data_IF_360563386840
#
_entry.id   IF_360563386840
#
_cell.length_a   1.000
_cell.length_b   1.000
_cell.length_c   1.000
_cell.angle_alpha   90.00
_cell.angle_beta   90.00
_cell.angle_gamma   90.00
#
_symmetry.space_group_name_H-M   'P 1'
#
loop_
_entity.id
_entity.type
_entity.pdbx_description
1 polymer ?
#
# COMPACT_ATOMS: atom_id res chain seq x y z
N UNK A 1 28.63 21.02 16.37
CA UNK A 1 27.73 19.65 16.66
C UNK A 1 26.18 19.74 16.25
N UNK A 2 26.34 18.44 15.27
CA UNK A 2 24.99 18.25 14.51
C UNK A 2 24.00 17.85 16.43
N UNK A 3 22.71 18.78 16.29
CA UNK A 3 21.86 18.15 17.75
C UNK A 3 21.40 16.94 16.98
N UNK A 4 21.13 15.82 17.95
CA UNK A 4 20.10 14.54 17.42
C UNK A 4 18.80 15.43 17.09
N UNK A 5 18.71 14.63 15.84
CA UNK A 5 17.61 15.28 15.06
C UNK A 5 17.70 16.17 13.69
N UNK A 6 19.03 15.93 13.94
CA UNK A 6 19.76 16.07 12.24
C UNK A 6 19.45 15.63 10.67
N UNK A 7 18.53 14.86 11.39
CA UNK A 7 18.30 13.51 10.59
C UNK A 7 16.87 13.86 8.90
N UNK A 8 16.17 15.19 9.54
CA UNK A 8 15.48 15.10 8.45
C UNK A 8 15.64 15.73 6.72
N UNK A 9 16.94 15.08 5.96
CA UNK A 9 17.17 15.06 4.92
C UNK A 9 17.85 13.57 4.19
N UNK A 10 17.21 12.47 4.65
CA UNK A 10 17.28 11.44 3.86
C UNK A 10 17.39 11.19 2.70
N UNK A 11 17.09 11.97 1.64
CA UNK A 11 17.11 12.04 0.35
C UNK A 11 18.35 12.33 -0.08
N UNK A 12 19.09 12.74 0.70
CA UNK A 12 20.98 12.94 0.26
C UNK A 12 21.88 11.88 1.20
N UNK A 13 21.01 11.69 2.17
CA UNK A 13 22.39 11.21 3.09
C UNK A 13 21.95 9.48 3.37
N UNK A 14 21.06 9.08 2.90
CA UNK A 14 20.43 7.48 3.27
C UNK A 14 20.77 7.13 1.89
N UNK A 15 21.35 6.85 1.39
CA UNK A 15 20.87 5.63 -0.10
C UNK A 15 21.94 4.25 0.51
N UNK A 16 21.48 3.35 0.36
CA UNK A 16 20.06 3.37 -0.37
C UNK A 16 19.02 3.61 0.11
N UNK A 17 17.94 3.90 -0.79
CA UNK A 17 16.67 4.37 0.36
C UNK A 17 16.23 3.19 0.55
N UNK A 18 15.15 3.13 1.54
CA UNK A 18 14.63 1.89 2.50
C UNK A 18 12.96 2.14 1.39
N UNK A 19 13.52 0.38 0.79
CA UNK A 19 11.99 0.53 -0.40
C UNK A 19 11.15 -0.30 0.86
N UNK A 20 9.75 -0.47 0.44
CA UNK A 20 8.43 -1.07 0.53
C UNK A 20 8.72 -2.40 0.15
N UNK A 21 8.76 -3.59 0.19
CA UNK A 21 9.07 -4.72 -0.40
C UNK A 21 7.84 -5.57 0.09
N UNK A 22 7.35 -5.31 1.23
CA UNK A 22 6.53 -6.33 2.38
C UNK A 22 5.03 -5.77 2.81
N UNK A 23 4.48 -6.34 2.82
CA UNK A 23 2.91 -5.81 3.21
C UNK A 23 2.53 -6.43 4.56
N UNK A 24 3.69 -6.64 5.79
CA UNK A 24 3.73 -6.83 6.96
C UNK A 24 2.92 -7.99 7.28
N UNK A 25 1.24 -7.68 8.25
CA UNK A 25 0.51 -9.07 8.72
C UNK A 25 -0.08 -9.62 7.69
N UNK A 26 -0.26 -9.15 6.44
CA UNK A 26 -0.76 -9.92 5.42
C UNK A 26 0.32 -10.92 4.58
N UNK A 27 0.64 -12.07 4.61
CA UNK A 27 1.27 -13.25 4.12
C UNK A 27 1.38 -13.01 2.86
N UNK A 28 2.34 -12.72 1.99
CA UNK A 28 2.22 -12.73 0.08
C UNK A 28 1.80 -14.36 0.17
N UNK A 29 1.05 -14.47 -1.13
CA UNK A 29 0.18 -15.71 -1.42
C UNK A 29 0.84 -16.05 -2.44
N UNK A 30 0.99 -17.46 -2.55
CA UNK A 30 2.00 -18.09 -3.58
C UNK A 30 1.11 -19.50 -4.15
N UNK A 31 1.29 -19.74 -5.30
CA UNK A 31 0.20 -21.19 -5.59
C UNK A 31 1.16 -21.98 -4.94
N UNK A 32 -0.01 -23.47 -4.88
CA UNK A 32 0.66 -24.34 -4.38
C UNK A 32 1.41 -25.39 -4.93
N UNK A 33 1.76 -24.83 -6.10
CA UNK A 33 2.62 -25.51 -6.66
C UNK A 33 3.76 -24.55 -7.42
N UNK A 34 3.85 -23.62 -6.54
CA UNK A 34 4.79 -22.19 -6.79
C UNK A 34 5.44 -22.06 -5.49
N UNK A 35 5.43 -22.24 -4.74
CA UNK A 35 5.93 -21.83 -3.18
C UNK A 35 7.11 -21.07 -3.27
N UNK A 36 8.04 -21.08 -4.16
CA UNK A 36 9.16 -20.75 -4.13
C UNK A 36 9.12 -19.68 -5.27
N UNK A 37 8.57 -19.56 -5.72
CA UNK A 37 8.10 -18.77 -7.10
C UNK A 37 8.51 -16.90 -6.44
N UNK A 38 9.53 -16.90 -7.81
CA UNK A 38 9.23 -14.81 -8.11
C UNK A 38 8.81 -14.34 -8.09
N UNK A 39 7.48 -14.94 -8.82
CA UNK A 39 6.45 -14.22 -9.12
C UNK A 39 5.51 -13.68 -7.64
N UNK A 40 5.55 -12.39 -7.76
CA UNK A 40 4.72 -11.89 -6.25
C UNK A 40 3.42 -11.40 -7.00
N UNK A 41 1.91 -12.37 -6.88
CA UNK A 41 0.74 -12.28 -7.28
C UNK A 41 0.23 -10.61 -6.59
N UNK A 42 0.42 -10.53 -5.77
CA UNK A 42 0.16 -9.05 -4.68
C UNK A 42 0.68 -7.85 -5.94
N UNK A 43 1.21 -7.68 -6.52
CA UNK A 43 1.83 -6.87 -7.29
C UNK A 43 0.95 -7.33 -8.92
N UNK A 44 0.28 -7.69 -9.36
CA UNK A 44 -0.45 -8.12 -10.26
C UNK A 44 -2.38 -7.97 -9.72
N UNK A 45 -2.10 -7.37 -8.63
CA UNK A 45 -4.12 -7.26 -8.59
C UNK A 45 -4.43 -5.92 -8.69
N UNK A 46 -3.59 -4.83 -9.69
CA UNK A 46 -3.88 -3.66 -10.28
C UNK A 46 -3.86 -2.77 -8.94
N UNK A 47 -5.43 -2.09 -9.24
CA UNK A 47 -5.84 -1.26 -8.56
C UNK A 47 -5.79 -1.72 -6.66
N UNK A 48 -5.99 -3.01 -6.32
CA UNK A 48 -5.94 -3.25 -5.60
C UNK A 48 -4.31 -3.98 -4.63
N UNK A 49 -3.51 -3.86 -5.45
CA UNK A 49 -2.30 -4.10 -5.23
C UNK A 49 -1.81 -2.80 -4.08
N UNK A 50 -1.19 -3.66 -3.22
CA UNK A 50 -0.40 -3.05 -1.68
C UNK A 50 0.33 -2.21 -2.36
N UNK A 51 0.71 -0.85 -1.31
CA UNK A 51 1.91 -0.26 -2.00
C UNK A 51 3.15 -1.03 -2.03
N UNK A 52 4.17 -1.13 -3.07
CA UNK A 52 5.78 -1.24 -3.10
C UNK A 52 5.99 -0.80 -3.93
N UNK A 53 7.79 -0.53 -3.45
CA UNK A 53 8.42 0.22 -4.45
C UNK A 53 8.92 -0.17 -5.86
N UNK A 54 8.88 0.30 -6.72
CA UNK A 54 9.20 0.18 -8.04
C UNK A 54 11.03 0.58 -8.17
N UNK A 55 11.53 0.14 -9.62
CA UNK A 55 12.73 0.64 -9.22
C UNK A 55 12.67 1.82 -9.91
N UNK A 56 12.10 2.24 -11.01
CA UNK A 56 11.60 2.76 -12.29
C UNK A 56 10.12 2.51 -12.89
N UNK A 57 9.87 4.03 -13.16
CA UNK A 57 8.44 4.13 -14.34
C UNK A 57 9.10 3.42 -16.05
N UNK A 58 9.70 2.70 -15.80
CA UNK A 58 10.36 2.52 -17.25
C UNK A 58 11.30 3.78 -17.80
N UNK A 59 12.05 4.32 -16.95
CA UNK A 59 13.22 4.77 -16.48
C UNK A 59 14.56 4.33 -16.38
N UNK A 60 15.09 3.30 -17.07
CA UNK A 60 16.03 2.96 -16.43
C UNK A 60 17.03 3.89 -15.89
N UNK A 61 17.68 5.07 -16.25
CA UNK A 61 18.50 5.54 -15.62
C UNK A 61 18.02 6.62 -14.55
N UNK A 62 16.58 6.83 -13.98
CA UNK A 62 15.79 7.68 -12.98
C UNK A 62 16.64 7.69 -11.83
N UNK A 63 17.05 8.27 -11.42
CA UNK A 63 17.56 8.17 -9.74
C UNK A 63 16.68 8.79 -9.24
N UNK A 64 16.24 8.16 -7.69
CA UNK A 64 15.29 9.14 -6.25
C UNK A 64 16.41 9.88 -5.72
N UNK A 65 17.86 10.28 -6.13
CA UNK A 65 19.08 11.10 -5.71
C UNK A 65 18.72 12.50 -5.95
N UNK A 66 18.99 13.51 -5.19
CA UNK A 66 19.47 14.42 -5.67
C UNK A 66 20.56 14.55 -6.54
N UNK A 67 20.53 15.10 -7.75
CA UNK A 67 21.90 14.98 -8.73
C UNK A 67 22.92 16.23 -7.88
N UNK A 68 24.21 16.14 -8.11
CA UNK A 68 25.53 16.51 -7.32
C UNK A 68 25.11 18.28 -7.87
N UNK A 69 25.56 19.43 -6.84
CA UNK A 69 25.18 20.67 -7.23
C UNK A 69 23.78 20.78 -7.40
N UNK A 70 23.07 20.37 -6.92
CA UNK A 70 21.43 20.60 -7.32
C UNK A 70 21.09 20.69 -5.39
N UNK A 71 19.94 21.39 -5.37
CA UNK A 71 18.91 21.60 -4.31
C UNK A 71 17.37 21.07 -4.49
N UNK A 72 16.92 21.05 -3.55
CA UNK A 72 15.36 20.79 -3.54
C UNK A 72 15.56 22.51 -3.33
N UNK A 73 13.60 22.77 -3.83
CA UNK A 73 13.20 24.03 -3.19
C UNK A 73 11.91 23.75 -2.72
N UNK A 74 10.94 22.84 -3.50
CA UNK A 74 9.53 22.88 -3.28
C UNK A 74 9.70 20.84 -3.31
N UNK A 75 8.09 20.71 -2.82
CA UNK A 75 8.24 18.92 -3.21
C UNK A 75 6.34 18.91 -2.97
N UNK A 76 6.12 18.21 -3.53
CA UNK A 76 4.70 17.73 -3.71
C UNK A 76 4.41 16.08 -3.65
N UNK A 77 3.90 15.78 -3.02
CA UNK A 77 3.34 14.81 -2.37
C UNK A 77 2.04 14.69 -2.39
N UNK A 78 1.53 13.84 -4.21
CA UNK A 78 0.04 13.01 -4.31
C UNK A 78 0.22 12.05 -4.02
N UNK A 79 -0.97 11.43 -3.28
CA UNK A 79 -1.02 10.45 -2.35
C UNK A 79 -2.48 9.67 -2.63
N UNK A 80 -2.63 8.58 -3.00
CA UNK A 80 -4.02 7.87 -2.94
C UNK A 80 -4.69 7.38 -1.62
N UNK A 81 -5.69 7.44 -1.02
CA UNK A 81 -6.28 6.44 -0.17
C UNK A 81 -5.26 5.49 0.03
N UNK A 82 -5.07 4.56 0.86
CA UNK A 82 -4.57 3.23 1.49
C UNK A 82 -5.78 1.98 1.06
N UNK A 83 -5.34 0.84 0.74
CA UNK A 83 -6.34 -0.20 1.35
C UNK A 83 -7.41 -0.01 2.10
N UNK A 84 -8.57 -0.28 1.71
CA UNK A 84 -10.02 -0.39 2.36
C UNK A 84 -10.69 -1.86 2.09
N UNK A 85 -11.85 -1.64 3.14
CA UNK A 85 -12.92 -2.93 2.37
C UNK A 85 -13.06 -2.37 1.20
N UNK A 86 -13.87 -3.27 0.95
CA UNK A 86 -15.15 -3.37 -0.99
C UNK A 86 -16.27 -2.31 -0.46
N UNK A 87 -16.55 -1.70 -1.48
CA UNK A 87 -17.59 -0.97 -1.32
C UNK A 87 -18.78 -1.78 -1.12
N UNK A 88 -20.07 -1.49 -0.30
CA UNK A 88 -21.25 -1.56 0.05
C UNK A 88 -22.03 -2.78 -1.01
N UNK A 89 -21.75 -2.21 -2.14
CA UNK A 89 -22.55 -2.35 -3.26
C UNK A 89 -21.63 -3.66 -4.58
N UNK A 90 -20.22 -3.58 -3.82
CA UNK A 90 -19.45 -4.76 -4.65
C UNK A 90 -19.59 -5.83 -4.70
N UNK A 91 -19.24 -6.47 -5.74
CA UNK A 91 -19.20 -7.88 -6.12
C UNK A 91 -19.11 -9.10 -4.72
N UNK A 92 -17.93 -8.36 -4.13
CA UNK A 92 -17.40 -9.75 -3.10
C UNK A 92 -18.55 -10.12 -2.06
N UNK A 93 -19.23 -9.27 -1.79
CA UNK A 93 -20.42 -9.71 -0.77
C UNK A 93 -21.63 -10.00 -1.43
N UNK A 94 -21.76 -9.82 -2.89
CA UNK A 94 -23.04 -10.26 -4.02
C UNK A 94 -22.73 -11.71 -3.67
N UNK A 95 -21.12 -12.13 -4.32
CA UNK A 95 -21.14 -13.42 -4.87
C UNK A 95 -21.35 -14.25 -3.29
N UNK A 96 -20.99 -13.97 -2.29
CA UNK A 96 -20.81 -14.63 -0.73
C UNK A 96 -22.48 -15.05 -1.06
N UNK A 97 -23.38 -14.00 -0.87
CA UNK A 97 -24.91 -13.75 -0.31
C UNK A 97 -25.36 -15.37 -1.54
N UNK A 98 -25.22 -15.16 -2.68
CA UNK A 98 -25.46 -16.03 -3.83
C UNK A 98 -25.16 -17.39 -3.44
N UNK A 99 -23.30 -17.64 -2.73
CA UNK A 99 -22.60 -18.79 -2.63
C UNK A 99 -23.92 -19.57 -1.36
N UNK A 100 -24.22 -18.78 -0.18
CA UNK A 100 -24.83 -19.32 1.02
C UNK A 100 -26.63 -19.20 0.79
N UNK A 101 -26.56 -18.63 -0.01
CA UNK A 101 -27.96 -18.91 -0.87
C UNK A 101 -28.30 -20.20 -1.69
N UNK A 102 -27.68 -20.55 -2.32
CA UNK A 102 -27.25 -22.20 -3.01
C UNK A 102 -26.86 -23.14 -2.20
N UNK A 103 -25.88 -23.00 -0.84
CA UNK A 103 -25.93 -24.07 -0.49
C UNK A 103 -27.46 -23.89 1.14
N UNK A 104 -27.71 -23.27 1.39
CA UNK A 104 -29.05 -23.28 1.79
C UNK A 104 -30.45 -23.67 2.02
N UNK A 105 -29.89 -23.65 0.05
CA UNK A 105 -31.62 -23.97 -0.49
C UNK A 105 -31.45 -25.25 -1.54
N UNK A 106 -30.22 -25.00 -2.05
CA UNK A 106 -30.29 -26.06 -3.47
C UNK A 106 -28.94 -27.18 -2.65
N UNK A 107 -28.30 -27.70 -1.65
CA UNK A 107 -27.76 -28.07 -1.45
C UNK A 107 -26.23 -28.32 -2.17
N UNK A 108 -25.57 -26.81 -2.08
CA UNK A 108 -24.59 -26.51 -2.89
C UNK A 108 -23.31 -26.98 -2.16
N UNK A 109 -22.15 -27.58 -2.31
CA UNK A 109 -21.02 -27.97 -1.87
C UNK A 109 -19.64 -27.90 -3.24
N UNK A 110 -18.84 -27.36 -2.66
CA UNK A 110 -17.56 -27.35 -3.94
C UNK A 110 -16.87 -28.41 -3.30
N UNK A 111 -15.76 -28.74 -4.32
CA UNK A 111 -14.73 -29.82 -4.05
C UNK A 111 -13.37 -29.03 -4.28
N UNK A 112 -12.34 -29.86 -3.84
CA UNK A 112 -10.79 -29.72 -4.08
C UNK A 112 -10.50 -28.25 -3.71
N UNK A 113 -9.78 -27.09 -4.51
CA UNK A 113 -9.52 -25.95 -4.00
C UNK A 113 -10.46 -25.52 -3.58
N UNK A 114 -11.89 -25.48 -4.14
CA UNK A 114 -12.68 -24.78 -4.31
C UNK A 114 -13.78 -24.85 -2.91
N UNK A 115 -13.58 -26.34 -1.93
CA UNK A 115 -14.14 -26.71 -1.46
C UNK A 115 -13.82 -25.96 0.42
N UNK A 116 -13.06 -24.64 0.45
CA UNK A 116 -13.04 -23.70 1.58
C UNK A 116 -14.53 -23.13 0.98
N UNK A 117 -15.31 -22.68 0.54
CA UNK A 117 -16.67 -21.96 0.06
C UNK A 117 -17.82 -22.69 0.33
N UNK A 118 -17.63 -23.64 1.00
CA UNK A 118 -18.88 -24.61 1.29
C UNK A 118 -18.79 -24.45 2.85
N UNK A 119 -18.12 -23.73 3.30
CA UNK A 119 -17.52 -23.12 4.86
C UNK A 119 -17.40 -22.04 4.77
N UNK A 120 -16.83 -21.15 3.75
CA UNK A 120 -16.65 -20.09 4.18
C UNK A 120 -17.52 -19.10 4.49
N UNK A 121 -17.84 -17.64 4.92
CA UNK A 121 -18.05 -16.88 5.59
C UNK A 121 -17.68 -15.79 5.23
N UNK A 122 -18.40 -15.00 4.50
CA UNK A 122 -18.12 -13.16 3.70
C UNK A 122 -17.85 -12.56 5.28
N UNK A 123 -16.68 -11.98 6.25
CA UNK A 123 -16.68 -10.89 7.22
C UNK A 123 -16.00 -10.03 7.00
N UNK A 124 -15.48 -8.99 5.80
CA UNK A 124 -14.91 -7.75 5.45
C UNK A 124 -16.21 -7.09 5.44
N UNK A 125 -15.64 -5.53 5.99
CA UNK A 125 -16.76 -4.53 6.24
C UNK A 125 -17.09 -4.04 4.94
N UNK A 126 -17.21 -2.74 4.87
CA UNK A 126 -17.65 -1.63 3.71
C UNK A 126 -16.81 -0.59 3.94
N UNK A 127 -16.32 -0.01 3.16
CA UNK A 127 -15.65 1.01 2.78
C UNK A 127 -14.30 1.82 3.45
N UNK A 128 -14.47 1.60 4.68
CA UNK A 128 -13.14 1.92 5.31
C UNK A 128 -12.26 1.30 5.69
N UNK A 129 -10.85 2.38 5.55
CA UNK A 129 -10.00 1.80 5.92
C UNK A 129 -9.15 0.62 6.06
N UNK A 130 -8.35 -0.73 6.14
CA UNK A 130 -8.13 -1.75 6.95
C UNK A 130 -7.25 -1.18 8.11
N UNK A 131 -7.27 -2.01 9.43
CA UNK A 131 -6.81 -1.51 10.49
C UNK A 131 -5.58 -1.73 9.99
N UNK A 132 -4.56 -2.36 9.27
CA UNK A 132 -3.53 -2.55 9.30
C UNK A 132 -2.53 -1.38 7.94
N UNK A 133 -3.74 -1.16 7.06
CA UNK A 133 -3.19 -0.30 6.25
C UNK A 133 -3.39 1.20 6.42
N UNK A 134 -4.38 1.35 7.32
CA UNK A 134 -3.90 2.69 8.32
C UNK A 134 -2.51 2.86 8.68
N UNK A 135 -1.78 2.22 9.00
CA UNK A 135 -0.31 2.43 9.49
C UNK A 135 0.61 2.23 8.58
N UNK A 136 0.17 2.00 7.13
CA UNK A 136 0.93 2.10 5.88
C UNK A 136 0.88 4.19 5.87
N UNK A 137 -0.44 4.36 5.86
CA UNK A 137 -0.59 5.80 5.62
C UNK A 137 0.13 6.86 6.28
N UNK A 138 0.57 6.55 7.94
CA UNK A 138 1.12 7.00 8.83
C UNK A 138 2.81 7.15 8.76
N UNK A 139 3.29 5.65 8.21
CA UNK A 139 4.27 5.25 7.93
C UNK A 139 5.07 5.95 6.64
N UNK A 140 4.25 6.40 5.81
CA UNK A 140 4.32 6.97 4.34
C UNK A 140 4.90 8.17 4.82
N UNK A 141 3.77 9.08 5.87
CA UNK A 141 3.95 10.47 5.98
C UNK A 141 5.06 10.58 7.20
N UNK A 142 5.60 9.50 7.89
CA UNK A 142 7.02 9.67 8.57
C UNK A 142 7.96 9.96 7.71
N UNK A 143 8.47 8.70 6.88
CA UNK A 143 9.00 8.45 5.62
C UNK A 143 9.40 10.03 4.78
N UNK A 144 8.23 10.50 4.52
CA UNK A 144 8.19 11.44 3.76
C UNK A 144 9.06 12.93 4.75
N UNK A 145 8.49 12.76 5.79
CA UNK A 145 9.52 13.66 6.59
C UNK A 145 10.71 13.72 6.94
N UNK A 146 11.21 12.34 6.97
CA UNK A 146 12.60 12.07 6.95
C UNK A 146 13.31 12.40 5.41
N UNK A 147 12.77 11.69 4.53
CA UNK A 147 13.11 12.58 3.21
C UNK A 147 13.44 13.79 3.08
N UNK A 148 12.23 14.73 3.20
CA UNK A 148 12.14 16.33 2.75
C UNK A 148 12.20 17.13 3.30
N UNK A 149 12.31 17.00 5.28
CA UNK A 149 11.94 17.38 6.14
C UNK A 149 12.67 19.07 6.05
N UNK A 150 13.87 19.02 5.75
CA UNK A 150 15.47 19.92 5.45
C UNK A 150 14.25 21.09 4.60
N UNK A 151 13.55 20.74 3.88
CA UNK A 151 12.32 21.96 3.52
C UNK A 151 11.72 22.64 4.80
N UNK A 152 11.12 21.68 5.06
CA UNK A 152 10.13 22.22 6.56
C UNK A 152 11.51 23.75 7.62
N UNK A 153 12.44 23.37 7.69
CA UNK A 153 12.87 24.42 8.47
C UNK A 153 13.60 25.58 7.66
N UNK A 154 13.17 25.49 6.49
CA UNK A 154 13.33 26.91 5.47
C UNK A 154 11.85 27.85 5.14
N UNK A 155 10.69 26.95 5.67
CA UNK A 155 9.17 27.64 5.71
C UNK A 155 9.00 28.12 7.18
N UNK A 156 8.79 29.64 7.23
CA UNK A 156 7.43 30.39 8.32
C UNK A 156 6.14 29.63 8.08
N UNK A 157 5.86 29.15 7.03
CA UNK A 157 4.38 28.56 7.44
C UNK A 157 4.61 27.14 7.71
N UNK A 158 3.11 26.80 7.67
CA UNK A 158 2.74 25.06 7.95
C UNK A 158 2.40 24.51 6.52
N UNK A 159 2.98 23.56 6.05
CA UNK A 159 2.43 22.20 4.69
C UNK A 159 0.92 22.67 4.64
N UNK A 160 0.61 23.29 3.09
CA UNK A 160 -0.44 23.32 2.98
C UNK A 160 -1.18 21.67 2.75
N UNK A 161 -2.35 20.59 3.50
CA UNK A 161 -2.64 19.42 3.17
C UNK A 161 -4.10 19.85 2.17
N UNK A 162 -4.21 18.97 1.31
CA UNK A 162 -5.52 18.29 1.05
C UNK A 162 -5.35 17.64 0.55
N UNK A 163 -7.09 17.08 0.65
CA UNK A 163 -8.09 16.08 0.43
C UNK A 163 -8.83 16.02 -0.66
N UNK A 164 -9.30 15.31 -0.98
CA UNK A 164 -10.60 15.33 -2.00
C UNK A 164 -11.80 15.63 -0.78
N UNK A 165 -12.76 16.79 -1.02
CA UNK A 165 -14.26 16.25 -0.62
C UNK A 165 -14.85 15.01 -0.93
N UNK A 166 -15.79 14.98 -0.19
CA UNK A 166 -16.80 14.21 -0.34
C UNK A 166 -18.28 14.96 -0.57
#
# INVERSE_FOLDING_TARGET
TTLAGAEPAAIVTAIPFSKVENIFPLSRPNSADGADSTFNVTCHWGNLSPMYSVESFGLPDASPVIPEGCGLNAVHLLMRHSARYPTSDSRPSQFASDIHAAALKEGFSATDDLEFLTTWTYRLGAEILTPFIRKSLFSNGVAFRYRYGKLFNAFMDLPVFRTTSE
#
